data_IF_656371375656
#
_entry.id   IF_656371375656
#
_cell.length_a   1.000
_cell.length_b   1.000
_cell.length_c   1.000
_cell.angle_alpha   90.00
_cell.angle_beta   90.00
_cell.angle_gamma   90.00
#
_symmetry.space_group_name_H-M   'P 1'
#
loop_
_entity.id
_entity.type
_entity.pdbx_description
1 polymer ?
#
# COMPACT_ATOMS: atom_id res chain seq x y z
N UNK A 1 30.24 16.69 7.82
CA UNK A 1 30.28 17.65 6.11
C UNK A 1 28.66 16.88 6.03
N UNK A 2 28.38 15.90 7.05
CA UNK A 2 26.78 15.44 6.78
C UNK A 2 25.60 16.27 7.65
N UNK A 3 26.22 16.88 8.34
CA UNK A 3 25.12 18.75 8.79
C UNK A 3 25.26 19.90 7.88
N UNK A 4 26.04 19.97 7.11
CA UNK A 4 25.89 20.75 6.39
C UNK A 4 25.17 20.08 4.84
N UNK A 5 24.57 19.19 4.29
CA UNK A 5 23.86 18.52 3.07
C UNK A 5 22.84 18.64 3.79
N UNK A 6 22.63 18.14 5.05
CA UNK A 6 21.19 17.95 5.58
C UNK A 6 20.44 19.55 5.43
N UNK A 7 21.76 20.68 6.12
CA UNK A 7 21.04 22.19 5.78
C UNK A 7 20.90 22.77 4.61
N UNK A 8 21.26 21.90 3.45
CA UNK A 8 20.81 22.55 2.01
C UNK A 8 19.78 21.71 1.94
N UNK A 9 19.45 20.56 1.78
CA UNK A 9 17.98 20.14 1.47
C UNK A 9 16.58 20.84 1.87
N UNK A 10 17.29 21.24 3.54
CA UNK A 10 16.00 21.94 4.23
C UNK A 10 15.94 23.35 3.44
N UNK A 11 16.73 24.34 3.23
CA UNK A 11 16.58 25.39 2.57
C UNK A 11 15.81 25.01 1.03
N UNK A 12 16.31 24.23 0.47
CA UNK A 12 16.02 23.80 -0.64
C UNK A 12 13.92 23.49 -0.91
N UNK A 13 13.91 23.28 0.03
CA UNK A 13 12.37 22.53 0.34
C UNK A 13 11.83 23.78 1.21
N UNK A 14 12.56 24.64 1.88
CA UNK A 14 11.96 26.00 2.63
C UNK A 14 11.58 27.05 1.34
N UNK A 15 12.24 26.58 0.08
CA UNK A 15 11.81 27.46 -1.36
C UNK A 15 11.53 27.00 -2.03
N UNK A 16 10.08 25.92 -1.80
CA UNK A 16 9.53 25.71 -2.48
C UNK A 16 10.42 24.21 -3.94
N UNK A 17 11.63 24.33 -3.62
CA UNK A 17 12.11 23.36 -4.19
C UNK A 17 12.58 21.73 -3.83
N UNK A 18 12.35 20.62 -4.35
CA UNK A 18 12.07 19.45 -4.52
C UNK A 18 13.80 18.95 -4.51
N UNK A 19 14.26 18.24 -3.97
CA UNK A 19 16.11 17.94 -3.84
C UNK A 19 15.71 16.72 -4.90
N UNK A 20 16.43 16.43 -5.95
CA UNK A 20 16.58 15.40 -6.85
C UNK A 20 17.73 14.23 -7.12
N UNK A 21 17.78 13.35 -7.59
CA UNK A 21 18.61 12.82 -8.04
C UNK A 21 18.11 12.51 -9.61
N UNK A 22 19.68 12.52 -10.67
CA UNK A 22 19.03 12.12 -12.10
C UNK A 22 20.49 10.67 -12.10
N UNK A 23 20.45 9.70 -12.56
CA UNK A 23 20.90 8.76 -12.86
C UNK A 23 20.25 7.89 -14.23
N UNK A 24 21.45 6.65 -14.19
CA UNK A 24 21.04 6.06 -15.72
C UNK A 24 22.28 6.01 -16.63
N UNK A 25 21.91 5.30 -17.78
CA UNK A 25 22.75 4.75 -19.12
C UNK A 25 24.56 4.91 -18.82
N UNK A 26 24.85 5.02 -17.62
CA UNK A 26 26.06 5.14 -17.32
C UNK A 26 26.78 6.46 -17.07
N UNK A 27 25.80 7.37 -16.75
CA UNK A 27 26.28 8.72 -16.27
C UNK A 27 26.20 8.60 -14.99
N UNK A 28 27.29 9.29 -14.15
CA UNK A 28 27.35 9.59 -12.93
C UNK A 28 26.41 10.34 -12.36
N UNK A 29 25.25 10.06 -10.91
CA UNK A 29 24.17 10.52 -10.32
C UNK A 29 24.56 11.84 -10.28
N UNK A 30 23.87 12.79 -10.69
CA UNK A 30 23.76 14.19 -10.55
C UNK A 30 22.78 14.99 -9.39
N UNK A 31 22.90 15.21 -8.67
CA UNK A 31 22.02 16.27 -7.58
C UNK A 31 21.76 17.34 -8.58
N UNK A 32 19.95 17.64 -8.11
CA UNK A 32 19.31 18.17 -8.87
C UNK A 32 17.89 19.15 -8.08
N UNK A 33 18.05 20.46 -8.43
CA UNK A 33 16.70 20.85 -7.67
C UNK A 33 15.43 20.91 -8.43
N UNK A 34 14.41 20.93 -8.45
CA UNK A 34 13.66 21.12 -9.31
C UNK A 34 11.98 21.81 -8.39
N UNK A 35 11.59 22.89 -9.03
CA UNK A 35 9.83 23.56 -8.64
C UNK A 35 9.01 22.46 -8.72
N UNK A 36 8.90 22.33 -7.62
CA UNK A 36 7.93 21.75 -7.08
C UNK A 36 6.10 21.61 -7.21
N UNK A 37 6.33 22.88 -7.82
CA UNK A 37 4.81 23.22 -8.36
C UNK A 37 5.03 22.88 -10.15
N UNK A 38 5.67 23.06 -10.20
CA UNK A 38 6.26 22.67 -12.10
C UNK A 38 6.26 21.25 -12.08
N UNK A 39 6.83 20.18 -11.32
CA UNK A 39 6.67 18.70 -10.78
C UNK A 39 5.26 17.82 -10.43
N UNK A 40 4.27 19.22 -9.67
CA UNK A 40 3.23 18.37 -8.76
C UNK A 40 1.93 18.81 -10.78
N UNK A 41 2.44 19.78 -11.52
CA UNK A 41 1.49 19.80 -12.27
C UNK A 41 1.68 18.97 -13.42
N UNK A 42 2.94 17.90 -13.88
CA UNK A 42 2.99 17.17 -14.10
C UNK A 42 3.00 15.75 -13.95
N UNK A 43 2.78 15.52 -12.66
CA UNK A 43 2.09 14.60 -12.23
C UNK A 43 0.51 14.41 -12.21
N UNK A 44 -0.22 15.51 -12.14
CA UNK A 44 -1.20 15.91 -12.70
C UNK A 44 -2.04 14.95 -13.56
N UNK A 45 -1.39 14.86 -14.51
CA UNK A 45 -1.50 14.33 -16.04
C UNK A 45 -1.87 13.25 -16.08
N UNK A 46 -2.62 13.16 -17.53
CA UNK A 46 -3.21 11.39 -17.28
C UNK A 46 -2.12 10.37 -17.31
N UNK A 47 -0.85 11.14 -17.34
CA UNK A 47 0.10 9.64 -17.29
C UNK A 47 0.65 9.39 -15.90
N UNK A 48 -0.01 10.15 -15.03
CA UNK A 48 0.13 9.73 -13.48
C UNK A 48 1.93 9.91 -12.96
N UNK A 49 2.26 8.67 -11.98
CA UNK A 49 3.26 8.91 -11.86
C UNK A 49 4.44 8.46 -12.95
N UNK A 50 4.48 8.03 -13.87
CA UNK A 50 5.09 7.49 -14.69
C UNK A 50 5.30 8.45 -16.45
N UNK A 51 4.93 9.87 -15.95
CA UNK A 51 5.29 10.33 -16.90
C UNK A 51 6.94 10.61 -17.33
N UNK A 52 6.64 10.75 -18.42
CA UNK A 52 8.40 11.28 -19.25
C UNK A 52 9.06 12.47 -18.65
N UNK A 53 9.58 12.76 -18.44
CA UNK A 53 10.25 14.41 -17.58
C UNK A 53 11.61 14.38 -18.67
N UNK A 54 11.29 15.86 -19.36
CA UNK A 54 12.17 16.29 -19.99
C UNK A 54 13.23 17.61 -18.85
N UNK A 55 14.43 17.01 -18.20
CA UNK A 55 14.98 17.57 -17.70
C UNK A 55 16.09 18.49 -17.95
N UNK A 56 16.12 19.85 -18.15
CA UNK A 56 17.15 20.88 -18.31
C UNK A 56 17.86 21.10 -17.29
N UNK A 57 19.09 20.77 -16.99
CA UNK A 57 19.87 20.64 -16.19
C UNK A 57 21.36 21.75 -16.85
N UNK A 58 21.09 22.94 -16.43
CA UNK A 58 22.06 23.80 -17.02
C UNK A 58 22.29 23.82 -18.80
N UNK A 59 23.07 23.21 -19.43
CA UNK A 59 22.89 23.20 -20.92
C UNK A 59 22.53 22.01 -21.26
N UNK A 60 22.22 20.85 -20.66
CA UNK A 60 21.83 19.73 -21.53
C UNK A 60 20.59 18.95 -21.03
N UNK A 61 19.92 18.66 -21.72
CA UNK A 61 18.54 17.92 -21.66
C UNK A 61 18.29 16.21 -21.63
N UNK A 62 17.75 15.97 -20.24
CA UNK A 62 17.77 14.47 -20.39
C UNK A 62 16.50 14.06 -20.26
N UNK A 63 15.98 13.22 -20.95
CA UNK A 63 14.92 12.35 -20.78
C UNK A 63 14.79 11.35 -19.52
N UNK A 64 13.87 11.63 -18.86
CA UNK A 64 13.70 11.10 -17.66
C UNK A 64 12.84 10.54 -17.31
N UNK A 65 12.93 9.22 -16.59
CA UNK A 65 11.32 8.64 -15.89
C UNK A 65 11.71 8.94 -14.12
N UNK A 66 10.53 8.87 -13.58
CA UNK A 66 10.67 9.12 -11.98
C UNK A 66 10.50 8.17 -11.37
N UNK A 67 11.38 7.26 -10.98
CA UNK A 67 11.17 5.96 -10.29
C UNK A 67 10.90 6.04 -8.59
N UNK A 68 11.44 6.86 -8.04
CA UNK A 68 11.02 7.27 -6.51
C UNK A 68 10.76 8.42 -6.40
N UNK A 69 9.22 8.37 -5.79
CA UNK A 69 8.89 9.27 -5.33
C UNK A 69 8.77 10.03 -3.88
N UNK A 70 9.04 10.49 -3.26
CA UNK A 70 9.04 10.30 -1.37
C UNK A 70 8.38 11.60 -1.14
N UNK A 71 6.41 11.45 -0.83
CA UNK A 71 5.80 12.57 -0.11
C UNK A 71 5.80 12.29 1.56
N UNK A 72 5.67 13.40 1.70
CA UNK A 72 5.55 14.00 3.19
C UNK A 72 4.24 13.10 3.64
N UNK A 73 4.30 12.46 5.18
CA UNK A 73 2.73 11.61 4.98
C UNK A 73 1.60 12.70 5.25
N UNK A 74 1.61 13.60 6.03
CA UNK A 74 0.97 14.42 6.55
C UNK A 74 1.15 15.78 5.90
N UNK A 75 1.84 16.17 5.08
CA UNK A 75 2.12 17.43 4.50
C UNK A 75 1.98 16.93 2.81
N UNK A 76 1.21 17.91 1.95
CA UNK A 76 0.88 17.76 0.13
C UNK A 76 2.51 18.13 0.17
N UNK A 77 3.55 17.73 0.52
CA UNK A 77 4.81 17.87 0.27
C UNK A 77 6.02 16.77 -0.18
N UNK A 78 6.62 16.81 -1.38
CA UNK A 78 7.23 16.20 -1.92
C UNK A 78 8.80 16.18 -1.26
N UNK A 79 9.34 14.82 -0.89
CA UNK A 79 11.15 15.18 0.03
C UNK A 79 11.81 14.70 -0.95
N UNK A 80 11.27 14.25 -1.85
CA UNK A 80 12.42 13.51 -2.71
C UNK A 80 11.85 13.25 -3.76
N UNK A 81 12.87 12.93 -5.47
CA UNK A 81 12.23 12.11 -6.13
C UNK A 81 13.70 11.92 -7.30
N UNK A 82 13.95 10.59 -7.27
CA UNK A 82 14.59 9.75 -8.09
C UNK A 82 14.10 9.47 -9.66
N UNK A 83 15.20 10.45 -10.14
CA UNK A 83 15.02 10.44 -11.92
C UNK A 83 16.14 9.15 -12.70
N UNK A 84 15.45 8.61 -13.35
CA UNK A 84 16.43 7.67 -14.14
C UNK A 84 16.22 8.01 -15.59
N UNK A 85 16.91 8.30 -16.27
CA UNK A 85 17.06 8.67 -17.32
C UNK A 85 17.45 7.33 -18.46
N UNK A 86 16.12 7.62 -19.43
CA UNK A 86 15.78 6.51 -20.17
C UNK A 86 16.23 6.56 -21.83
N UNK A 87 16.25 5.54 -22.38
CA UNK A 87 16.38 6.04 -23.92
C UNK A 87 14.73 5.30 -24.53
N UNK A 88 14.42 5.70 -25.20
CA UNK A 88 12.92 5.47 -25.68
C UNK A 88 12.77 4.06 -26.57
N UNK A 89 13.96 4.14 -27.27
CA UNK A 89 14.48 2.72 -27.50
C UNK A 89 14.75 1.37 -27.02
N UNK A 90 14.74 1.08 -25.27
CA UNK A 90 15.34 0.71 -24.44
C UNK A 90 13.82 0.36 -23.60
N UNK A 91 13.81 -0.89 -23.18
CA UNK A 91 13.01 -1.26 -22.24
C UNK A 91 12.89 -0.97 -20.33
N UNK A 92 12.03 -0.71 -19.86
CA UNK A 92 12.69 -0.36 -18.49
C UNK A 92 11.69 -0.72 -17.67
N UNK A 93 11.61 -0.86 -16.58
CA UNK A 93 11.44 -1.85 -14.99
C UNK A 93 10.19 -0.03 -14.56
N UNK A 94 9.37 -0.28 -14.60
CA UNK A 94 8.33 0.84 -13.94
C UNK A 94 7.64 0.41 -13.09
N UNK A 95 7.16 0.93 -11.77
CA UNK A 95 6.27 0.42 -11.03
C UNK A 95 4.73 1.38 -11.31
N UNK A 96 3.45 0.43 -11.67
CA UNK A 96 2.15 0.87 -11.87
C UNK A 96 0.86 0.36 -10.88
N UNK A 97 0.49 1.06 -10.75
CA UNK A 97 -0.22 0.99 -9.76
C UNK A 97 -1.78 0.32 -10.52
N UNK A 98 -1.75 -0.82 -9.25
CA UNK A 98 -3.25 -1.02 -9.57
C UNK A 98 -4.21 -0.97 -9.17
N UNK A 99 -5.19 -0.52 -9.74
CA UNK A 99 -6.92 0.03 -9.11
C UNK A 99 -7.85 -1.81 -8.74
N UNK A 100 -7.95 -1.82 -8.19
CA UNK A 100 -8.96 -2.88 -7.80
C UNK A 100 -10.36 -2.81 -8.36
N UNK A 101 -11.40 -3.16 -8.88
CA UNK A 101 -12.74 -2.47 -9.69
C UNK A 101 -13.75 -4.18 -8.88
N UNK A 102 -14.76 -3.25 -8.80
CA UNK A 102 -16.18 -4.42 -8.19
C UNK A 102 -16.14 -4.87 -6.46
N UNK A 103 -16.50 -5.49 -6.38
CA UNK A 103 -16.61 -5.63 -4.45
C UNK A 103 -16.54 -7.59 -4.83
N UNK A 104 -15.94 -8.15 -4.02
CA UNK A 104 -16.02 -9.74 -3.86
C UNK A 104 -16.86 -10.18 -3.45
N UNK A 105 -17.76 -11.40 -3.99
CA UNK A 105 -18.84 -12.30 -3.57
C UNK A 105 -18.42 -12.58 -1.90
N UNK A 106 -17.14 -13.37 -1.57
CA UNK A 106 -16.73 -13.16 0.15
C UNK A 106 -17.08 -12.57 0.69
N UNK A 107 -16.80 -10.66 0.50
CA UNK A 107 -17.10 -9.69 1.22
C UNK A 107 -19.00 -9.70 1.38
N UNK A 108 -19.35 -9.93 0.13
CA UNK A 108 -20.50 -9.50 0.34
C UNK A 108 -21.58 -10.88 0.87
N UNK A 109 -20.93 -11.99 0.60
CA UNK A 109 -22.17 -12.98 1.43
C UNK A 109 -21.47 -13.84 2.53
N UNK A 110 -20.15 -13.42 2.86
CA UNK A 110 -19.12 -14.56 4.03
C UNK A 110 -18.66 -13.01 4.82
N UNK A 111 -18.99 -11.97 4.56
CA UNK A 111 -18.68 -10.80 5.69
C UNK A 111 -17.34 -11.19 5.53
N UNK A 112 -16.59 -11.30 4.87
CA UNK A 112 -14.99 -11.48 4.77
C UNK A 112 -14.55 -10.10 4.52
N UNK A 113 -13.29 -9.55 4.55
CA UNK A 113 -12.26 -8.63 4.57
C UNK A 113 -11.34 -8.33 3.38
N UNK A 114 -11.49 -7.33 2.66
CA UNK A 114 -10.17 -7.36 1.82
C UNK A 114 -9.25 -6.66 2.20
N UNK A 115 -7.82 -7.57 2.55
CA UNK A 115 -6.74 -7.43 2.59
C UNK A 115 -5.77 -7.20 1.32
N UNK A 116 -5.65 -5.57 1.23
CA UNK A 116 -4.89 -5.43 0.17
C UNK A 116 -3.48 -5.26 0.69
N UNK A 117 -2.38 -6.45 -0.45
CA UNK A 117 -0.95 -6.51 0.07
C UNK A 117 0.07 -5.51 -0.65
N UNK A 118 0.02 -5.78 -1.68
CA UNK A 118 0.45 -4.94 -2.84
C UNK A 118 -0.66 -3.96 -3.47
N UNK A 119 -0.46 -2.99 -4.05
CA UNK A 119 -1.08 -2.03 -4.43
C UNK A 119 -0.68 -1.50 -5.92
N UNK A 120 1.33 -1.75 -5.94
CA UNK A 120 2.01 -1.90 -7.44
C UNK A 120 2.34 -2.74 -7.59
N UNK A 121 2.79 -2.67 -9.16
CA UNK A 121 3.40 -4.14 -9.96
C UNK A 121 4.40 -3.58 -10.59
N UNK A 122 5.53 -3.82 -10.41
CA UNK A 122 6.94 -3.79 -11.67
C UNK A 122 6.55 -4.68 -12.83
N UNK A 123 6.44 -3.52 -13.94
CA UNK A 123 6.68 -3.96 -15.00
C UNK A 123 7.41 -3.37 -15.68
N UNK A 124 7.63 -4.49 -16.91
CA UNK A 124 9.02 -4.20 -18.13
C UNK A 124 8.34 -3.32 -19.22
N UNK A 125 8.51 -2.44 -19.61
CA UNK A 125 8.05 -1.93 -20.90
C UNK A 125 8.98 -0.65 -21.49
N UNK A 126 8.26 -1.16 -22.85
CA UNK A 126 8.94 0.76 -23.98
C UNK A 126 8.02 1.93 -22.80
N UNK A 127 9.13 3.17 -22.65
CA UNK A 127 8.79 4.56 -21.78
C UNK A 127 7.59 4.94 -22.25
N UNK A 128 7.25 4.53 -23.34
CA UNK A 128 6.17 5.15 -24.27
C UNK A 128 4.57 4.78 -23.93
N UNK A 129 5.02 3.22 -23.79
CA UNK A 129 3.78 2.19 -23.36
C UNK A 129 3.31 1.60 -21.83
N UNK A 130 3.96 2.45 -21.18
CA UNK A 130 3.41 2.31 -19.51
C UNK A 130 2.59 2.89 -19.30
N UNK A 131 1.66 1.64 -18.89
CA UNK A 131 0.22 2.39 -18.78
C UNK A 131 0.39 3.23 -17.32
N UNK A 132 -0.96 4.05 -17.37
CA UNK A 132 -1.05 4.82 -16.22
C UNK A 132 -1.24 4.02 -14.51
N UNK A 133 -2.11 2.81 -14.81
CA UNK A 133 -2.81 1.91 -14.06
C UNK A 133 -3.53 1.16 -14.47
N UNK A 134 -3.60 -0.04 -13.78
CA UNK A 134 -4.12 -1.54 -14.24
C UNK A 134 -5.19 -1.82 -13.57
N UNK A 135 -6.57 -1.94 -14.20
CA UNK A 135 -7.93 -2.12 -14.04
C UNK A 135 -7.09 -3.72 -13.64
N UNK A 136 -7.58 -4.17 -12.44
CA UNK A 136 -8.25 -5.96 -12.21
C UNK A 136 -9.64 -5.89 -11.61
N UNK A 137 -10.61 -6.62 -11.89
CA UNK A 137 -11.96 -6.96 -11.38
C UNK A 137 -11.67 -8.55 -10.42
N UNK A 138 -12.14 -7.99 -9.13
CA UNK A 138 -11.98 -8.26 -7.76
C UNK A 138 -13.18 -9.08 -7.54
N UNK A 139 -14.48 -8.91 -8.41
CA UNK A 139 -15.79 -9.19 -8.16
C UNK A 139 -16.15 -10.80 -7.83
N UNK A 140 -15.35 -11.50 -8.30
CA UNK A 140 -15.49 -13.10 -8.70
C UNK A 140 -14.63 -13.32 -7.34
N UNK A 141 -14.31 -12.87 -5.86
CA UNK A 141 -13.14 -13.88 -4.75
C UNK A 141 -14.23 -13.93 -4.07
N UNK A 142 -14.04 -15.26 -3.80
CA UNK A 142 -14.41 -16.08 -2.57
C UNK A 142 -13.93 -15.76 -1.23
N UNK A 143 -14.26 -16.02 -0.14
CA UNK A 143 -12.86 -15.98 0.92
C UNK A 143 -11.63 -17.11 1.26
N UNK A 144 -10.62 -16.76 1.74
CA UNK A 144 -9.82 -17.65 1.42
C UNK A 144 -9.06 -17.64 -0.62
N UNK A 145 -9.74 -16.62 -1.56
CA UNK A 145 -8.94 -16.84 -2.25
C UNK A 145 -8.23 -15.30 -2.21
N UNK A 146 -6.89 -15.50 -3.07
CA UNK A 146 -6.14 -14.56 -3.28
C UNK A 146 -5.79 -14.62 -4.81
N UNK A 147 -5.25 -13.17 -5.13
CA UNK A 147 -4.78 -12.71 -6.64
C UNK A 147 -3.66 -12.24 -6.50
N UNK A 148 -2.72 -12.90 -7.83
CA UNK A 148 -1.24 -12.39 -7.65
C UNK A 148 -1.56 -11.24 -9.03
N UNK A 149 -0.25 -11.13 -9.15
CA UNK A 149 0.24 -10.10 -10.46
C UNK A 149 0.23 -10.78 -11.79
N UNK A 150 0.12 -12.51 -11.72
CA UNK A 150 0.46 -12.79 -12.83
C UNK A 150 -1.45 -13.18 -13.28
N UNK A 151 -2.56 -12.47 -12.35
CA UNK A 151 -3.90 -12.19 -13.07
C UNK A 151 -4.17 -11.27 -13.28
N UNK A 152 -3.34 -10.50 -13.83
CA UNK A 152 -3.75 -8.84 -14.30
C UNK A 152 -3.46 -8.93 -15.51
N UNK A 153 -4.32 -8.38 -16.20
CA UNK A 153 -4.70 -8.13 -17.73
C UNK A 153 -3.45 -6.82 -18.08
N UNK A 154 -2.23 -7.83 -18.83
CA UNK A 154 -1.63 -6.40 -20.04
C UNK A 154 -1.86 -5.96 -20.88
N UNK A 155 -1.62 -4.67 -21.08
CA UNK A 155 -1.91 -4.59 -22.39
C UNK A 155 -0.79 -4.96 -23.55
N UNK A 156 -0.40 -4.63 -24.31
CA UNK A 156 0.41 -5.46 -25.65
C UNK A 156 1.20 -4.47 -25.07
N UNK A 157 2.87 -5.32 -25.21
CA UNK A 157 4.10 -4.97 -25.55
C UNK A 157 4.29 -4.65 -23.95
N UNK A 158 3.98 -4.82 -23.01
CA UNK A 158 4.03 -4.60 -21.49
C UNK A 158 4.53 -6.24 -20.79
N UNK A 159 5.39 -6.37 -20.27
CA UNK A 159 5.80 -7.80 -19.76
C UNK A 159 6.00 -7.44 -18.10
N UNK A 160 5.13 -8.39 -17.16
CA UNK A 160 5.61 -8.31 -15.76
C UNK A 160 6.96 -8.72 -15.57
N UNK A 161 7.68 -7.96 -14.79
CA UNK A 161 9.19 -8.22 -14.14
C UNK A 161 9.38 -9.53 -13.52
N UNK A 162 10.63 -9.85 -13.72
CA UNK A 162 10.96 -11.73 -13.67
C UNK A 162 10.50 -12.37 -12.15
N UNK A 163 10.28 -10.97 -11.27
CA UNK A 163 10.62 -11.70 -9.66
C UNK A 163 9.29 -11.14 -9.46
N UNK A 164 8.13 -10.46 -10.03
CA UNK A 164 6.82 -10.19 -9.68
C UNK A 164 5.54 -11.55 -9.76
N UNK A 165 5.88 -12.67 -10.61
CA UNK A 165 4.91 -13.58 -11.20
C UNK A 165 3.84 -13.75 -9.96
N UNK A 166 5.10 -14.07 -8.52
CA UNK A 166 4.25 -14.50 -7.43
C UNK A 166 3.78 -13.71 -6.45
N UNK A 167 3.90 -12.50 -7.05
CA UNK A 167 3.77 -11.14 -5.93
C UNK A 167 2.24 -11.59 -5.39
N UNK A 168 1.70 -11.58 -4.06
CA UNK A 168 -0.17 -11.55 -3.96
C UNK A 168 -0.39 -9.81 -4.04
N UNK A 169 -0.98 -9.32 -4.41
CA UNK A 169 -2.23 -7.93 -4.84
C UNK A 169 -3.24 -8.00 -3.49
N UNK A 170 -3.95 -8.76 -3.57
CA UNK A 170 -5.18 -9.09 -3.34
C UNK A 170 -5.37 -10.58 -2.46
N UNK A 171 -6.01 -10.40 -1.20
CA UNK A 171 -6.48 -11.46 -0.29
C UNK A 171 -7.71 -11.26 0.18
N UNK A 172 -8.80 -12.22 0.36
CA UNK A 172 -9.91 -11.94 1.18
C UNK A 172 -9.66 -12.91 2.30
N UNK A 173 -9.87 -12.32 3.51
CA UNK A 173 -9.73 -13.16 5.30
C UNK A 173 -11.13 -12.58 5.55
N UNK A 174 -11.73 -14.04 6.61
CA UNK A 174 -12.23 -13.84 7.31
C UNK A 174 -11.65 -12.66 8.72
N UNK A 175 -12.50 -11.97 9.18
CA UNK A 175 -12.32 -10.85 10.15
C UNK A 175 -12.09 -12.19 11.70
N UNK A 176 -11.50 -11.75 12.70
CA UNK A 176 -11.00 -13.22 13.97
C UNK A 176 -12.14 -12.68 14.63
N UNK A 177 -12.38 -11.77 14.74
CA UNK A 177 -14.03 -11.52 15.66
C UNK A 177 -15.45 -12.20 15.20
N UNK A 178 -15.47 -12.66 13.67
CA UNK A 178 -15.98 -13.36 13.06
C UNK A 178 -16.22 -14.68 13.73
N UNK A 179 -14.76 -15.33 13.67
CA UNK A 179 -14.53 -16.79 14.13
C UNK A 179 -14.64 -16.98 14.98
N UNK A 180 -13.71 -15.54 16.42
CA UNK A 180 -14.78 -16.31 17.55
C UNK A 180 -16.56 -15.60 18.09
N UNK A 181 -16.95 -15.47 16.97
CA UNK A 181 -18.47 -15.42 17.59
C UNK A 181 -19.04 -16.40 17.31
N UNK A 182 -18.37 -16.75 15.96
CA UNK A 182 -19.25 -18.77 15.40
C UNK A 182 -18.74 -19.37 16.88
N UNK A 183 -17.44 -19.75 17.15
CA UNK A 183 -16.46 -20.57 18.25
C UNK A 183 -17.61 -20.21 19.14
N UNK A 184 -17.85 -19.19 19.50
CA UNK A 184 -18.78 -19.47 21.05
C UNK A 184 -19.77 -19.80 20.55
N UNK A 185 -20.56 -19.40 19.50
CA UNK A 185 -22.15 -20.17 19.54
C UNK A 185 -21.79 -21.63 19.47
N UNK A 186 -20.91 -22.22 18.44
CA UNK A 186 -20.67 -23.83 18.33
C UNK A 186 -20.25 -24.30 19.82
N UNK A 187 -19.86 -23.67 20.56
CA UNK A 187 -19.46 -23.71 22.21
C UNK A 187 -20.41 -24.24 23.04
N UNK A 188 -21.76 -23.22 22.88
CA UNK A 188 -22.99 -23.02 23.40
C UNK A 188 -23.94 -23.99 23.14
N UNK A 189 -24.05 -24.83 21.95
CA UNK A 189 -24.88 -25.81 21.63
C UNK A 189 -24.40 -26.75 21.60
N UNK A 190 -23.13 -27.51 22.23
CA UNK A 190 -22.43 -28.46 22.19
C UNK A 190 -22.81 -28.86 24.07
N UNK A 191 -23.06 -27.85 24.47
CA UNK A 191 -23.54 -27.90 26.27
C UNK A 191 -24.45 -28.43 26.63
N UNK A 192 -25.53 -28.37 25.78
CA UNK A 192 -27.12 -28.73 26.41
C UNK A 192 -27.53 -30.24 26.43
N UNK A 193 -27.12 -30.92 25.92
CA UNK A 193 -27.60 -32.10 25.97
C UNK A 193 -26.58 -33.25 26.71
N UNK A 194 -26.44 -33.47 28.22
CA UNK A 194 -26.07 -34.10 28.83
C UNK A 194 -25.82 -33.39 30.89
N UNK A 195 -27.45 -34.12 31.36
CA UNK A 195 -27.24 -33.70 32.66
C UNK A 195 -28.90 -33.77 33.26
N UNK A 196 -29.74 -34.09 33.33
CA UNK A 196 -30.92 -35.00 33.94
C UNK A 196 -30.60 -35.84 34.29
N UNK A 197 -29.90 -36.01 35.76
CA UNK A 197 -30.49 -36.59 36.73
C UNK A 197 -29.86 -36.74 38.42
N UNK A 198 -30.08 -36.41 39.18
CA UNK A 198 -29.48 -37.11 40.52
C UNK A 198 -29.60 -35.81 41.64
N UNK A 199 -30.95 -35.60 42.02
CA UNK A 199 -31.24 -36.05 43.81
C UNK A 199 -30.44 -34.15 44.58
N UNK A 200 -31.42 -33.56 45.25
CA UNK A 200 -31.43 -33.84 47.18
C UNK A 200 -30.50 -33.27 47.67
N UNK A 201 -30.57 -32.51 48.63
CA UNK A 201 -29.75 -32.58 49.62
C UNK A 201 -28.98 -31.00 50.44
N UNK A 202 -30.21 -30.30 50.86
CA UNK A 202 -29.66 -29.59 52.31
C UNK A 202 -28.91 -28.54 52.27
N UNK A 203 -29.09 -27.36 52.49
CA UNK A 203 -28.82 -26.70 53.68
C UNK A 203 -28.24 -25.81 54.67
N UNK A 204 -27.70 -24.82 54.56
CA UNK A 204 -27.29 -23.51 55.57
C UNK A 204 -26.95 -22.67 55.00
N UNK A 205 -27.00 -21.57 54.90
CA UNK A 205 -27.48 -20.38 56.04
C UNK A 205 -26.00 -20.03 56.45
N UNK A 206 -25.71 -19.03 56.60
CA UNK A 206 -24.91 -17.86 57.42
C UNK A 206 -23.96 -16.85 56.62
N UNK A 207 -24.59 -15.19 56.14
CA UNK A 207 -24.44 -14.05 56.61
C UNK A 207 -23.13 -13.73 56.96
N UNK A 208 -22.99 -12.12 56.41
CA UNK A 208 -22.92 -10.73 57.21
C UNK A 208 -21.02 -10.97 57.14
N UNK A 209 -20.39 -9.75 56.83
CA UNK A 209 -20.92 -8.03 56.57
C UNK A 209 -19.33 -7.83 56.03
N UNK A 210 -19.40 -6.11 55.64
CA UNK A 210 -19.33 -5.28 55.74
C UNK A 210 -18.13 -5.13 56.27
N UNK A 211 -17.65 -3.90 55.36
CA UNK A 211 -16.82 -2.66 55.87
C UNK A 211 -16.10 -2.56 54.68
N UNK A 212 -16.33 -1.16 54.01
CA UNK A 212 -16.17 0.30 53.86
C UNK A 212 -14.44 0.54 54.20
N UNK A 213 -14.30 1.68 53.29
CA UNK A 213 -14.02 2.73 53.79
C UNK A 213 -12.65 3.03 52.66
N UNK A 214 -12.78 3.77 51.84
CA UNK A 214 -12.10 5.51 52.18
C UNK A 214 -10.89 6.00 52.12
N UNK A 215 -10.67 6.58 51.40
CA UNK A 215 -9.88 7.90 51.52
C UNK A 215 -8.45 8.13 51.07
N UNK A 216 -8.56 9.06 49.58
CA UNK A 216 -8.12 10.21 49.60
C UNK A 216 -5.99 10.16 49.52
N UNK A 217 -6.10 10.82 48.56
CA UNK A 217 -4.99 12.19 48.31
C UNK A 217 -3.88 12.22 47.77
N UNK A 218 -3.42 12.61 47.03
CA UNK A 218 -2.98 13.85 46.42
C UNK A 218 -2.10 14.36 45.30
#
# INVERSE_FOLDING_TARGET
RRQRQMCIRDRSRGEGNIPAVVYGLGMEPVSVEIDAREFTNALKTEAGSNVIFNLEIGKEKYTALAREIQKHVYRNEFLHVDFVQVDLSQTVDADVQVNFTGIPMGVKEEGGVIQTVNSTITITALPTNIPTSLDLDISGLNVGDNLAAADVDLPEGVELANDEDDSILITITIPRAAVEEEEEIEGLEGEEVEGEEGAEGESSEETVEEESSDESGE
#
